data_IF_997199050382
#
_entry.id   IF_997199050382
#
_cell.length_a   1.000
_cell.length_b   1.000
_cell.length_c   1.000
_cell.angle_alpha   90.00
_cell.angle_beta   90.00
_cell.angle_gamma   90.00
#
_symmetry.space_group_name_H-M   'P 1'
#
loop_
_entity.id
_entity.type
_entity.pdbx_description
1 polymer ?
#
# COMPACT_ATOMS: atom_id res chain seq x y z
N UNK A 1 -58.42 17.72 -35.59
CA UNK A 1 -57.98 18.36 -33.83
C UNK A 1 -57.64 17.78 -33.08
N UNK A 2 -57.89 15.99 -33.33
CA UNK A 2 -56.47 15.47 -32.82
C UNK A 2 -55.69 14.82 -33.51
N UNK A 3 -54.45 16.07 -34.15
CA UNK A 3 -53.23 15.87 -34.48
C UNK A 3 -52.24 16.59 -33.41
N UNK A 4 -52.45 17.21 -32.73
CA UNK A 4 -51.80 18.36 -31.70
C UNK A 4 -51.50 17.19 -30.09
N UNK A 5 -52.51 16.49 -29.97
CA UNK A 5 -52.95 15.62 -28.74
C UNK A 5 -51.48 14.66 -29.51
N UNK A 6 -51.63 14.02 -30.35
CA UNK A 6 -50.40 13.09 -30.27
C UNK A 6 -49.40 13.42 -30.56
N UNK A 7 -48.74 14.39 -30.80
CA UNK A 7 -47.40 15.07 -30.67
C UNK A 7 -46.73 15.23 -29.82
N UNK A 8 -47.98 15.83 -28.77
CA UNK A 8 -47.40 15.66 -27.34
C UNK A 8 -47.01 14.64 -27.17
N UNK A 9 -47.80 13.63 -27.00
CA UNK A 9 -47.53 12.66 -26.65
C UNK A 9 -46.46 11.82 -26.70
N UNK A 10 -45.69 12.05 -28.39
CA UNK A 10 -44.33 11.49 -28.80
C UNK A 10 -43.69 12.40 -28.35
N UNK A 11 -43.46 13.73 -28.59
CA UNK A 11 -42.48 14.42 -27.44
C UNK A 11 -42.09 13.63 -26.10
N UNK A 12 -42.74 13.99 -25.24
CA UNK A 12 -42.89 13.21 -24.18
C UNK A 12 -42.21 11.64 -24.14
N UNK A 13 -42.52 10.90 -24.51
CA UNK A 13 -42.07 9.53 -24.66
C UNK A 13 -40.41 9.64 -25.62
N UNK A 14 -40.18 10.72 -26.11
CA UNK A 14 -38.74 10.92 -26.85
C UNK A 14 -37.82 11.32 -25.47
N UNK A 15 -38.78 12.42 -25.14
CA UNK A 15 -37.51 13.02 -23.98
C UNK A 15 -37.81 12.09 -22.53
N UNK A 16 -38.56 11.24 -22.47
CA UNK A 16 -38.17 10.20 -21.74
C UNK A 16 -37.33 9.06 -21.71
N UNK A 17 -37.00 8.65 -22.68
CA UNK A 17 -36.47 7.99 -23.84
C UNK A 17 -34.37 8.47 -23.51
N UNK A 18 -34.83 9.60 -23.53
CA UNK A 18 -33.61 10.52 -23.48
C UNK A 18 -32.53 10.77 -22.42
N UNK A 19 -33.96 11.08 -21.41
CA UNK A 19 -33.68 11.11 -20.32
C UNK A 19 -32.90 9.93 -19.10
N UNK A 20 -33.89 8.71 -19.88
CA UNK A 20 -33.73 7.15 -19.11
C UNK A 20 -32.02 7.07 -20.09
N UNK A 21 -31.63 7.45 -21.01
CA UNK A 21 -30.19 6.76 -21.73
C UNK A 21 -29.06 7.39 -21.14
N UNK A 22 -29.33 9.15 -20.44
CA UNK A 22 -28.64 9.99 -19.94
C UNK A 22 -28.05 9.29 -18.55
N UNK A 23 -29.45 8.78 -17.61
CA UNK A 23 -28.81 7.97 -16.29
C UNK A 23 -28.56 6.95 -16.10
N UNK A 24 -29.12 6.16 -17.39
CA UNK A 24 -27.87 4.71 -17.69
C UNK A 24 -26.56 5.22 -18.09
N UNK A 25 -26.32 5.75 -18.69
CA UNK A 25 -24.71 6.53 -19.16
C UNK A 25 -23.75 7.16 -17.83
N UNK A 26 -24.65 7.90 -16.87
CA UNK A 26 -24.07 8.56 -16.00
C UNK A 26 -23.85 7.28 -14.93
N UNK A 27 -24.70 6.07 -14.73
CA UNK A 27 -24.19 4.63 -13.62
C UNK A 27 -23.39 4.17 -14.47
N UNK A 28 -23.26 3.98 -15.88
CA UNK A 28 -22.10 2.96 -16.33
C UNK A 28 -20.62 3.74 -16.44
N UNK A 29 -20.95 4.95 -16.24
CA UNK A 29 -19.62 5.87 -15.79
C UNK A 29 -19.36 5.33 -14.92
N UNK A 30 -19.70 5.73 -13.57
CA UNK A 30 -19.65 5.47 -12.26
C UNK A 30 -19.39 4.16 -11.98
N UNK A 31 -19.66 3.09 -12.71
CA UNK A 31 -19.73 1.62 -12.09
C UNK A 31 -17.62 1.46 -12.63
N UNK A 32 -17.73 1.86 -13.86
CA UNK A 32 -16.20 1.72 -13.98
C UNK A 32 -15.12 2.21 -13.37
N UNK A 33 -15.26 3.82 -13.03
CA UNK A 33 -14.59 4.41 -12.20
C UNK A 33 -14.53 3.97 -10.92
N UNK A 34 -15.26 3.52 -10.15
CA UNK A 34 -15.49 2.53 -9.30
C UNK A 34 -15.01 1.24 -8.79
N UNK A 35 -14.96 0.68 -10.21
CA UNK A 35 -14.12 -0.81 -10.14
C UNK A 35 -12.80 -0.53 -10.64
N UNK A 36 -12.49 0.26 -11.19
CA UNK A 36 -11.17 0.83 -11.28
C UNK A 36 -10.31 1.10 -9.97
N UNK A 37 -11.27 1.93 -9.40
CA UNK A 37 -10.94 2.39 -7.70
C UNK A 37 -10.14 0.85 -6.58
N UNK A 38 -11.41 0.45 -7.02
CA UNK A 38 -11.18 -1.15 -5.86
C UNK A 38 -9.83 -1.95 -6.85
N UNK A 39 -9.52 -1.94 -7.75
CA UNK A 39 -8.79 -2.69 -8.34
C UNK A 39 -6.92 -2.12 -7.52
N UNK A 40 -7.06 -1.09 -7.58
CA UNK A 40 -5.62 -0.06 -7.00
C UNK A 40 -5.63 -0.04 -6.19
N UNK A 41 -7.16 -0.27 -5.09
CA UNK A 41 -6.65 -0.13 -3.49
C UNK A 41 -6.65 -1.59 -3.15
N UNK A 42 -7.43 -3.10 -3.65
CA UNK A 42 -6.63 -3.94 -3.78
C UNK A 42 -5.15 -4.21 -3.65
N UNK A 43 -4.59 -4.06 -4.47
CA UNK A 43 -2.83 -3.71 -5.07
C UNK A 43 -2.56 -2.95 -4.38
N UNK A 44 -2.73 -2.11 -3.71
CA UNK A 44 -1.99 -1.46 -2.69
C UNK A 44 -2.41 -1.84 -1.37
N UNK A 45 -3.45 -2.56 -0.76
CA UNK A 45 -3.71 -3.33 -0.07
C UNK A 45 -2.64 -4.55 0.19
N UNK A 46 -2.54 -5.57 -0.79
CA UNK A 46 -1.65 -6.65 -1.33
C UNK A 46 -0.25 -6.70 -0.65
N UNK A 47 0.37 -5.06 -1.40
CA UNK A 47 2.00 -4.52 -1.39
C UNK A 47 1.81 -4.44 0.23
N UNK A 48 1.05 -3.28 0.94
CA UNK A 48 1.15 -3.70 1.88
C UNK A 48 1.21 -4.74 3.11
N UNK A 49 0.80 -5.73 2.67
CA UNK A 49 0.37 -7.31 3.30
C UNK A 49 1.52 -7.81 3.05
N UNK A 50 2.25 -8.01 1.94
CA UNK A 50 3.68 -8.67 1.42
C UNK A 50 5.00 -7.96 2.19
N UNK A 51 4.86 -7.08 2.42
CA UNK A 51 6.09 -5.52 3.32
C UNK A 51 5.66 -6.12 4.54
N UNK A 52 4.81 -6.12 5.27
CA UNK A 52 4.18 -6.24 6.87
C UNK A 52 4.72 -7.66 6.96
N UNK A 53 4.33 -8.60 6.39
CA UNK A 53 4.82 -10.21 6.42
C UNK A 53 6.35 -10.51 6.00
N UNK A 54 6.70 -9.59 5.29
CA UNK A 54 8.56 -9.46 5.45
C UNK A 54 9.00 -8.44 6.80
N UNK A 55 8.51 -7.89 6.91
CA UNK A 55 8.85 -7.52 7.95
C UNK A 55 8.95 -8.05 9.54
N UNK A 56 7.88 -8.85 9.85
CA UNK A 56 7.61 -9.87 11.06
C UNK A 56 8.62 -10.90 10.51
N UNK A 57 8.90 -11.53 9.34
CA UNK A 57 9.95 -12.50 8.75
C UNK A 57 11.40 -12.20 8.91
N UNK A 58 11.52 -10.74 9.05
CA UNK A 58 13.02 -10.31 8.94
C UNK A 58 13.49 -9.84 10.58
N UNK A 59 12.55 -10.14 11.55
CA UNK A 59 12.44 -9.44 13.11
C UNK A 59 13.09 -10.84 13.67
N UNK A 60 12.41 -12.18 13.24
CA UNK A 60 12.86 -13.62 13.48
C UNK A 60 14.78 -13.96 12.64
N UNK A 61 15.05 -13.50 11.76
CA UNK A 61 16.31 -13.81 11.09
C UNK A 61 17.32 -13.37 11.91
N UNK A 62 18.61 -14.58 11.83
CA UNK A 62 19.88 -14.37 12.48
C UNK A 62 20.50 -13.37 12.22
N UNK A 63 20.54 -11.77 12.73
CA UNK A 63 21.31 -11.00 12.22
C UNK A 63 22.83 -11.28 12.73
N UNK A 64 23.91 -10.09 12.11
CA UNK A 64 25.08 -10.24 12.92
C UNK A 64 25.25 -8.88 13.82
N UNK A 65 25.80 -8.39 14.17
CA UNK A 65 26.13 -7.44 15.16
C UNK A 65 27.33 -7.05 14.57
N UNK A 66 27.08 -5.97 13.09
CA UNK A 66 28.15 -5.50 12.08
C UNK A 66 27.82 -4.27 11.43
N UNK A 67 28.96 -3.26 11.66
CA UNK A 67 28.67 -1.85 11.02
C UNK A 67 28.22 -2.02 9.63
N UNK A 68 28.01 -2.92 8.94
CA UNK A 68 27.62 -2.73 7.14
C UNK A 68 26.01 -3.62 7.32
N UNK A 69 25.54 -2.86 6.25
CA UNK A 69 23.97 -3.03 6.35
C UNK A 69 24.13 -4.61 5.50
N UNK A 70 22.94 -6.06 6.14
CA UNK A 70 23.06 -6.44 5.87
C UNK A 70 21.67 -6.52 5.73
N UNK A 71 21.27 -6.99 4.05
CA UNK A 71 20.22 -7.14 3.36
C UNK A 71 19.84 -8.77 3.10
N UNK A 72 18.39 -9.18 3.22
CA UNK A 72 17.99 -10.57 2.77
C UNK A 72 16.76 -10.39 1.92
N UNK A 73 16.43 -11.17 1.36
CA UNK A 73 15.30 -11.28 1.06
C UNK A 73 14.27 -12.80 1.33
N UNK A 74 13.22 -12.29 1.82
CA UNK A 74 12.02 -13.46 2.19
C UNK A 74 11.78 -14.60 0.77
N UNK A 75 12.33 -15.51 0.85
CA UNK A 75 11.90 -16.63 0.27
C UNK A 75 10.54 -17.14 -0.60
N UNK A 76 9.02 -16.51 -0.06
CA UNK A 76 8.55 -16.42 -0.52
C UNK A 76 7.35 -15.64 -0.57
N UNK A 77 7.94 -14.19 -0.67
CA UNK A 77 7.61 -12.87 -1.49
C UNK A 77 8.54 -12.40 -2.18
N UNK A 78 9.91 -12.74 -2.11
CA UNK A 78 10.67 -11.78 -2.93
C UNK A 78 10.95 -10.52 -1.88
N UNK A 79 10.15 -9.85 -1.02
CA UNK A 79 10.82 -8.50 -0.21
C UNK A 79 12.30 -8.53 0.06
N UNK A 80 12.39 -7.74 0.11
CA UNK A 80 13.53 -6.85 0.41
C UNK A 80 13.45 -6.29 2.15
N UNK A 81 15.02 -7.43 2.91
CA UNK A 81 14.80 -6.56 4.41
C UNK A 81 16.29 -6.36 4.18
N UNK A 82 15.95 -5.66 5.28
CA UNK A 82 17.41 -4.79 5.60
C UNK A 82 17.91 -4.61 6.56
N UNK A 83 18.88 -4.99 7.72
CA UNK A 83 19.15 -4.52 9.27
C UNK A 83 20.32 -3.77 8.87
N UNK A 84 20.13 -2.40 9.26
CA UNK A 84 21.26 -1.70 9.64
C UNK A 84 21.43 -1.19 11.64
N UNK A 85 22.52 -1.04 11.65
CA UNK A 85 23.45 -0.96 13.19
C UNK A 85 23.22 0.74 12.79
N UNK A 86 22.55 1.26 13.99
CA UNK A 86 23.03 3.02 14.05
C UNK A 86 23.72 3.06 15.31
N UNK A 87 23.93 4.06 15.89
CA UNK A 87 24.88 4.91 16.68
C UNK A 87 24.28 4.64 18.13
N UNK A 88 25.01 4.54 19.27
CA UNK A 88 24.57 4.14 20.43
C UNK A 88 23.59 2.74 20.72
N UNK A 89 23.95 2.01 19.98
CA UNK A 89 23.48 0.14 20.02
C UNK A 89 21.79 0.30 19.34
N UNK A 90 21.32 0.85 18.78
CA UNK A 90 20.13 1.10 18.11
C UNK A 90 20.39 0.56 16.58
N UNK A 91 19.30 -0.30 16.37
CA UNK A 91 19.20 -0.96 15.01
C UNK A 91 17.65 -0.65 14.12
N UNK A 92 18.16 -0.80 13.13
CA UNK A 92 16.86 0.08 12.07
C UNK A 92 16.38 -1.28 11.15
N UNK A 93 15.71 -2.04 11.15
CA UNK A 93 14.94 -3.27 10.07
C UNK A 93 14.30 -2.07 9.48
N UNK A 94 14.59 -3.02 7.91
CA UNK A 94 13.97 -2.25 6.59
C UNK A 94 13.19 -3.25 5.75
N UNK A 95 12.22 -3.07 5.76
CA UNK A 95 11.34 -3.85 4.67
C UNK A 95 10.87 -3.10 4.06
N UNK A 96 11.02 -3.59 2.40
CA UNK A 96 10.79 -3.47 0.99
C UNK A 96 9.98 -3.99 0.05
N UNK A 97 9.16 -3.75 -0.47
CA UNK A 97 8.38 -4.24 -1.50
C UNK A 97 7.64 -3.36 -2.44
N UNK A 98 7.77 -3.59 -3.95
CA UNK A 98 7.17 -2.38 -4.70
C UNK A 98 7.05 -1.75 -4.31
N UNK A 99 7.90 -0.53 -4.05
CA UNK A 99 7.63 0.59 -3.64
C UNK A 99 7.14 0.49 -2.39
N UNK A 100 6.90 0.25 -1.51
CA UNK A 100 6.29 0.24 -0.28
C UNK A 100 7.23 0.15 0.57
N UNK A 101 7.52 0.79 1.99
CA UNK A 101 8.54 0.42 2.65
C UNK A 101 7.87 0.35 4.08
N UNK A 102 8.29 -0.34 5.18
CA UNK A 102 8.30 0.18 6.55
C UNK A 102 9.30 -0.25 6.86
N UNK A 103 9.87 0.41 8.45
CA UNK A 103 10.73 0.42 9.21
C UNK A 103 10.27 -0.13 10.81
N UNK A 104 10.89 -0.34 11.13
CA UNK A 104 10.81 -0.87 12.92
C UNK A 104 12.35 -0.55 13.88
N UNK A 105 12.22 -0.45 14.88
CA UNK A 105 13.10 0.44 15.68
C UNK A 105 13.53 -0.66 16.52
N UNK A 106 14.87 -0.82 17.03
CA UNK A 106 15.10 -2.15 17.68
C UNK A 106 16.82 -1.71 18.27
N UNK A 107 16.89 -2.16 19.52
CA UNK A 107 18.44 -1.60 20.53
C UNK A 107 19.05 -3.34 20.69
N UNK A 108 20.22 -3.21 20.70
CA UNK A 108 21.11 -4.21 21.45
C UNK A 108 21.22 -4.17 22.62
N UNK A 109 20.85 -4.78 23.22
CA UNK A 109 21.01 -5.40 24.85
C UNK A 109 21.55 -6.52 24.67
N UNK A 110 22.48 -6.91 25.92
CA UNK A 110 23.20 -7.98 25.99
C UNK A 110 23.78 -8.61 24.79
N UNK A 111 24.20 -7.81 23.47
CA UNK A 111 24.50 -8.90 22.18
C UNK A 111 23.23 -9.18 21.98
N UNK A 112 21.84 -9.27 21.77
CA UNK A 112 21.24 -9.36 21.29
C UNK A 112 20.41 -8.38 20.82
N UNK A 113 19.55 -8.92 19.63
CA UNK A 113 18.80 -7.52 18.84
C UNK A 113 17.19 -8.02 19.42
N UNK A 114 17.03 -6.71 20.19
CA UNK A 114 15.74 -6.33 20.53
C UNK A 114 14.53 -5.51 19.78
N UNK A 115 13.53 -5.97 19.08
CA UNK A 115 12.56 -5.25 18.11
C UNK A 115 11.86 -4.20 19.33
N UNK A 116 11.75 -3.10 18.82
CA UNK A 116 10.28 -2.32 19.30
C UNK A 116 8.81 -3.71 19.79
N UNK A 117 8.39 -3.57 21.14
CA UNK A 117 7.30 -4.12 20.88
C UNK A 117 5.90 -3.67 20.11
N UNK A 118 6.27 -2.10 19.94
CA UNK A 118 5.20 -1.54 19.46
C UNK A 118 5.20 -1.29 17.96
N UNK A 119 4.76 -2.54 17.10
CA UNK A 119 4.81 -1.93 15.32
C UNK A 119 5.65 -1.36 14.50
N UNK A 120 5.77 -1.60 13.18
CA UNK A 120 6.33 -0.57 12.52
C UNK A 120 5.55 1.01 11.81
N UNK A 121 6.39 1.01 11.55
CA UNK A 121 6.44 2.75 10.61
C UNK A 121 6.24 2.60 9.40
N UNK A 122 5.66 3.22 8.69
CA UNK A 122 5.24 4.10 7.28
C UNK A 122 6.23 5.03 6.84
N UNK A 123 6.82 5.43 7.80
CA UNK A 123 8.07 7.05 7.97
C UNK A 123 9.20 6.53 8.50
N UNK A 124 10.14 6.86 7.76
CA UNK A 124 11.52 7.10 8.86
C UNK A 124 11.21 7.61 9.82
N UNK A 125 11.68 6.64 10.65
CA UNK A 125 11.67 7.27 12.41
C UNK A 125 12.59 7.88 12.88
N UNK A 126 13.88 8.40 12.06
CA UNK A 126 15.04 8.98 12.98
C UNK A 126 15.16 9.99 11.46
N UNK A 127 16.19 10.52 12.51
CA UNK A 127 16.36 12.17 11.86
C UNK A 127 17.18 11.90 10.56
N UNK A 128 18.07 11.51 10.50
CA UNK A 128 18.51 10.86 9.49
C UNK A 128 18.34 10.17 8.02
N UNK A 129 17.61 10.92 7.20
CA UNK A 129 16.81 10.33 5.92
C UNK A 129 17.63 9.07 5.07
N UNK A 130 18.71 9.31 5.08
CA UNK A 130 19.60 8.93 4.30
C UNK A 130 19.89 7.39 4.66
N UNK A 131 20.01 7.18 6.33
CA UNK A 131 20.11 5.57 6.73
C UNK A 131 18.77 4.86 6.74
N UNK A 132 17.38 5.24 6.54
CA UNK A 132 16.09 4.95 6.17
C UNK A 132 16.23 4.38 4.76
N UNK A 133 17.01 4.64 3.82
CA UNK A 133 17.18 3.47 2.77
C UNK A 133 17.96 2.46 2.44
N UNK A 134 17.58 1.82 1.37
CA UNK A 134 18.20 0.42 1.37
C UNK A 134 19.00 0.84 -0.01
N UNK A 135 20.73 0.01 0.38
CA UNK A 135 21.37 0.20 -0.57
C UNK A 135 20.86 -0.40 -2.30
#
# INVERSE_FOLDING_TARGET
MNRERGVSSLAMVLLLLVLGSLLLQGVSRQEASFAARVVTQSQALQRQAVVQSAMEWGRIQPWHLQPVVQCRRDPTQNAAVCLRLLTNNFVLLIAHYEGVFLWRQGAVIDGNIEFSAHGWSDFCPIKEQTLCQIP
#
